data_IF_330739808328
#
_entry.id   IF_330739808328
#
_cell.length_a   1.000
_cell.length_b   1.000
_cell.length_c   1.000
_cell.angle_alpha   90.00
_cell.angle_beta   90.00
_cell.angle_gamma   90.00
#
_symmetry.space_group_name_H-M   'P 1'
#
loop_
_entity.id
_entity.type
_entity.pdbx_description
1 polymer ?
#
# COMPACT_ATOMS: atom_id res chain seq x y z
N UNK A 1 -17.40 3.39 7.73
CA UNK A 1 -18.08 5.54 7.02
C UNK A 1 -16.89 5.84 6.41
N UNK A 2 -15.82 6.19 7.24
CA UNK A 2 -14.49 7.24 6.85
C UNK A 2 -13.89 7.06 5.90
N UNK A 3 -13.65 5.74 5.62
CA UNK A 3 -12.86 5.46 4.09
C UNK A 3 -13.88 5.57 2.80
N UNK A 4 -15.25 5.31 2.78
CA UNK A 4 -15.66 5.89 1.68
C UNK A 4 -15.90 7.90 1.43
N UNK A 5 -15.82 8.02 2.64
CA UNK A 5 -16.02 9.62 2.59
C UNK A 5 -14.54 9.95 2.45
N UNK A 6 -13.45 9.71 2.43
CA UNK A 6 -12.01 9.79 2.34
C UNK A 6 -11.81 9.45 0.56
N UNK A 7 -12.23 8.84 -0.37
CA UNK A 7 -12.55 8.55 -1.43
C UNK A 7 -13.19 9.20 -2.21
N UNK A 8 -14.60 10.20 -1.26
CA UNK A 8 -15.40 11.06 -2.26
C UNK A 8 -14.66 12.22 -2.34
N UNK A 9 -13.84 12.78 -1.31
CA UNK A 9 -13.30 13.89 -1.07
C UNK A 9 -11.99 14.08 -2.40
N UNK A 10 -11.70 12.83 -3.17
CA UNK A 10 -10.75 13.20 -4.03
C UNK A 10 -9.15 13.89 -3.93
N UNK A 11 -8.64 13.36 -2.61
CA UNK A 11 -7.42 14.93 -2.44
C UNK A 11 -6.27 13.99 -2.93
N UNK A 12 -5.39 14.94 -3.23
CA UNK A 12 -4.04 14.65 -3.69
C UNK A 12 -3.39 13.58 -3.09
N UNK A 13 -3.64 13.32 -1.91
CA UNK A 13 -2.68 12.53 -0.71
C UNK A 13 -3.59 12.31 0.32
N UNK A 14 -3.64 10.71 -0.05
CA UNK A 14 -4.70 9.88 0.82
C UNK A 14 -3.81 9.19 1.51
N UNK A 15 -4.21 9.38 3.33
CA UNK A 15 -3.44 7.81 3.84
C UNK A 15 -4.53 7.17 4.76
N UNK A 16 -3.98 5.86 4.55
CA UNK A 16 -4.92 4.94 4.83
C UNK A 16 -4.08 4.64 6.32
N UNK A 17 -4.31 4.79 7.06
CA UNK A 17 -4.19 3.94 8.48
C UNK A 17 -4.77 2.26 9.09
N UNK A 18 -4.07 1.42 8.98
CA UNK A 18 -4.91 0.20 9.52
C UNK A 18 -6.43 0.11 9.29
N UNK A 19 -6.59 0.53 8.32
CA UNK A 19 -8.14 0.31 7.36
C UNK A 19 -8.89 -0.98 6.95
N UNK A 20 -7.71 -2.10 7.08
CA UNK A 20 -8.00 -3.31 6.75
C UNK A 20 -7.76 -4.30 8.49
N UNK A 21 -6.94 -3.34 9.65
CA UNK A 21 -6.94 -4.90 10.52
C UNK A 21 -7.79 -5.69 11.18
N UNK A 22 -9.67 -4.72 11.04
CA UNK A 22 -10.36 -5.95 11.65
C UNK A 22 -11.12 -6.27 10.63
N UNK A 23 -10.19 -6.22 8.95
CA UNK A 23 -11.41 -7.13 8.47
C UNK A 23 -10.90 -8.84 8.16
N UNK A 24 -11.76 -9.39 7.92
CA UNK A 24 -11.03 -11.13 7.45
C UNK A 24 -10.50 -10.76 6.11
N UNK A 25 -9.40 -11.60 5.66
CA UNK A 25 -8.73 -11.76 4.60
C UNK A 25 -9.12 -11.18 3.07
N UNK A 26 -10.60 -11.76 2.74
CA UNK A 26 -11.35 -11.55 1.55
C UNK A 26 -11.47 -10.49 1.40
N UNK A 27 -11.94 -9.40 2.71
CA UNK A 27 -12.83 -8.34 2.95
C UNK A 27 -11.31 -7.49 2.63
N UNK A 28 -10.40 -7.42 3.32
CA UNK A 28 -9.01 -6.92 2.94
C UNK A 28 -8.51 -6.46 1.82
N UNK A 29 -8.23 -7.79 0.95
CA UNK A 29 -7.94 -7.86 -0.56
C UNK A 29 -9.16 -6.92 -1.23
N UNK A 30 -10.47 -7.23 -1.14
CA UNK A 30 -11.32 -6.43 -1.51
C UNK A 30 -11.23 -4.77 -1.33
N UNK A 31 -10.93 -4.09 0.03
CA UNK A 31 -10.96 -3.19 0.16
C UNK A 31 -9.12 -2.52 -0.67
N UNK A 32 -8.14 -3.56 -0.61
CA UNK A 32 -7.13 -3.15 -1.37
C UNK A 32 -6.91 -2.94 -3.04
N UNK A 33 -8.04 -3.91 -3.48
CA UNK A 33 -8.20 -4.04 -4.63
C UNK A 33 -9.47 -2.86 -5.44
N UNK A 34 -10.42 -1.98 -4.29
CA UNK A 34 -11.21 -1.25 -4.32
C UNK A 34 -9.90 0.00 -4.23
N UNK A 35 -9.80 0.18 -3.36
CA UNK A 35 -8.17 1.31 -3.25
C UNK A 35 -7.09 1.64 -4.34
N UNK A 36 -7.12 0.16 -5.04
CA UNK A 36 -5.91 0.77 -6.39
C UNK A 36 -7.25 1.12 -7.87
N UNK A 37 -8.37 0.90 -7.74
CA UNK A 37 -9.21 1.12 -8.80
C UNK A 37 -9.50 2.50 -8.69
N UNK A 38 -9.59 3.24 -7.30
CA UNK A 38 -10.29 4.20 -7.55
C UNK A 38 -9.53 5.53 -7.46
N UNK A 39 -7.88 5.04 -7.22
CA UNK A 39 -6.63 5.49 -7.42
C UNK A 39 -6.72 6.11 -8.66
N UNK A 40 -7.11 7.09 -9.12
CA UNK A 40 -7.12 8.15 -10.18
C UNK A 40 -5.19 8.26 -10.18
N UNK A 41 -4.82 8.66 -11.30
CA UNK A 41 -3.59 9.29 -11.62
C UNK A 41 -3.13 11.03 -11.21
N UNK A 42 -3.91 11.23 -10.32
CA UNK A 42 -4.04 12.91 -9.71
C UNK A 42 -3.57 12.47 -8.27
N UNK A 43 -4.16 11.00 -7.73
CA UNK A 43 -3.93 10.75 -6.40
C UNK A 43 -2.77 9.95 -5.57
N UNK A 44 -2.17 10.25 -4.72
CA UNK A 44 -1.42 9.80 -3.96
C UNK A 44 -1.96 8.65 -3.19
N UNK A 45 -1.86 7.33 -2.60
CA UNK A 45 -2.07 6.99 -1.03
C UNK A 45 -1.26 6.00 -0.63
N UNK A 46 -1.06 6.62 0.43
CA UNK A 46 -0.31 5.70 1.54
C UNK A 46 -0.68 4.83 2.34
N UNK A 47 -0.67 3.53 2.85
CA UNK A 47 -1.04 2.41 3.31
C UNK A 47 -0.72 2.00 4.35
N UNK A 48 -0.64 2.39 5.51
CA UNK A 48 -0.42 1.77 6.75
C UNK A 48 -1.16 0.38 7.28
N UNK A 49 -0.07 -0.38 7.42
CA UNK A 49 -0.44 -2.60 7.55
C UNK A 49 0.55 -2.80 8.27
N UNK A 50 0.04 -4.00 9.34
CA UNK A 50 0.80 -4.48 10.15
C UNK A 50 0.29 -6.09 9.40
N UNK A 51 -0.10 -6.52 8.65
CA UNK A 51 0.37 -7.29 7.34
C UNK A 51 0.96 -7.50 6.76
N UNK A 52 1.54 -8.82 6.20
CA UNK A 52 2.41 -8.81 4.50
C UNK A 52 2.13 -8.30 3.96
N UNK A 53 2.61 -8.08 2.62
CA UNK A 53 2.06 -7.26 1.28
C UNK A 53 1.11 -8.54 0.26
N UNK A 54 -0.24 -7.39 0.36
CA UNK A 54 -1.27 -8.05 -0.55
C UNK A 54 -0.74 -8.05 -1.79
N UNK A 55 0.00 -7.52 -3.09
CA UNK A 55 0.93 -7.53 -3.87
C UNK A 55 0.13 -6.14 -4.87
N UNK A 56 -0.83 -5.54 -3.91
CA UNK A 56 -1.36 -3.96 -4.58
C UNK A 56 -1.36 -3.08 -4.91
N UNK A 57 0.18 -2.50 -3.85
CA UNK A 57 0.94 -1.37 -3.92
C UNK A 57 1.75 -1.04 -4.70
N UNK A 58 2.03 -0.02 -5.08
CA UNK A 58 3.28 0.54 -6.29
C UNK A 58 4.78 -0.13 -5.96
N UNK A 59 4.51 -0.52 -4.88
CA UNK A 59 5.69 -0.59 -3.62
C UNK A 59 5.63 -0.56 -1.89
N UNK A 60 6.45 -0.92 -1.72
CA UNK A 60 6.40 -1.16 0.18
C UNK A 60 7.81 -0.39 0.72
N UNK A 61 7.38 -0.21 1.87
CA UNK A 61 7.94 0.84 2.38
C UNK A 61 7.80 -0.48 4.09
N UNK A 62 9.13 -0.84 4.28
CA UNK A 62 9.37 -1.93 5.62
C UNK A 62 9.77 -1.03 6.62
N UNK A 63 9.42 -0.59 7.80
CA UNK A 63 9.82 -0.55 8.95
C UNK A 63 10.46 -1.62 9.91
N UNK A 64 11.73 -1.77 10.36
CA UNK A 64 11.41 -2.82 10.77
C UNK A 64 13.13 -2.15 11.59
N UNK A 65 13.50 -2.57 13.01
CA UNK A 65 14.83 -2.40 13.73
C UNK A 65 14.80 -0.74 14.02
N UNK A 66 14.20 -0.03 13.56
CA UNK A 66 14.39 1.34 13.62
C UNK A 66 15.27 1.70 12.16
N UNK A 67 15.05 0.72 11.13
CA UNK A 67 15.03 1.29 10.00
C UNK A 67 14.40 1.17 8.91
N UNK A 68 13.93 1.92 7.32
CA UNK A 68 13.25 1.95 6.59
C UNK A 68 13.78 1.41 5.37
N UNK A 69 13.30 0.44 4.76
CA UNK A 69 13.61 -0.10 3.47
C UNK A 69 12.51 -0.19 3.00
N UNK A 70 12.69 0.23 1.38
CA UNK A 70 11.87 0.06 0.28
C UNK A 70 11.71 -0.97 -0.86
N UNK A 71 11.41 -1.39 -1.26
CA UNK A 71 10.63 -2.46 -2.29
C UNK A 71 9.77 -1.75 -3.33
N UNK A 72 10.28 -1.89 -4.64
CA UNK A 72 9.45 -1.03 -5.90
C UNK A 72 8.41 -2.33 -6.32
N UNK A 73 7.51 -2.39 -6.89
CA UNK A 73 6.46 -3.28 -7.50
C UNK A 73 6.76 -3.25 -8.86
N UNK A 74 6.48 -4.24 -9.78
CA UNK A 74 6.04 -4.18 -11.07
C UNK A 74 4.85 -3.27 -11.17
N UNK A 75 4.48 -2.27 -12.39
CA UNK A 75 3.62 -2.16 -12.81
C UNK A 75 2.51 -3.04 -13.52
N UNK A 76 1.82 -3.91 -12.78
CA UNK A 76 0.89 -4.67 -12.91
C UNK A 76 -0.24 -3.99 -13.45
N UNK A 77 -1.19 -4.83 -15.01
CA UNK A 77 -2.61 -4.55 -15.24
C UNK A 77 -3.31 -4.77 -15.04
N UNK A 78 -4.36 -3.93 -15.30
CA UNK A 78 -6.26 -4.53 -15.01
C UNK A 78 -6.36 -4.36 -13.92
N UNK A 79 -5.80 -4.02 -12.97
CA UNK A 79 -5.84 -3.97 -11.36
C UNK A 79 -5.43 -5.49 -10.87
N UNK A 80 -4.61 -6.18 -11.10
CA UNK A 80 -4.08 -7.31 -10.94
C UNK A 80 -3.07 -7.28 -9.73
N UNK A 81 -2.80 -7.63 -8.47
CA UNK A 81 -1.94 -7.99 -7.38
C UNK A 81 -0.17 -8.21 -8.14
N UNK A 82 0.69 -7.77 -7.52
CA UNK A 82 1.79 -8.45 -7.77
C UNK A 82 1.67 -9.71 -7.31
N UNK A 83 2.28 -11.17 -8.15
CA UNK A 83 2.76 -12.17 -7.65
C UNK A 83 3.67 -11.80 -6.51
N UNK A 84 3.68 -12.33 -4.88
CA UNK A 84 3.99 -12.61 -4.13
C UNK A 84 5.30 -12.95 -4.25
N UNK A 85 6.68 -11.93 -3.76
CA UNK A 85 7.90 -12.74 -3.60
C UNK A 85 8.16 -12.03 -2.60
N UNK A 86 8.57 -13.47 -1.33
CA UNK A 86 8.78 -13.10 0.02
C UNK A 86 10.43 -12.34 -0.52
N UNK A 87 11.09 -11.46 -0.05
CA UNK A 87 12.28 -11.33 -0.38
C UNK A 87 12.71 -10.40 -1.96
N UNK A 88 13.35 -9.45 -1.80
CA UNK A 88 14.53 -8.89 -1.12
C UNK A 88 14.60 -7.61 -0.47
N UNK A 89 14.86 -7.32 0.58
CA UNK A 89 14.64 -5.73 1.14
C UNK A 89 16.42 -5.06 0.65
N UNK A 90 16.01 -4.16 -0.53
CA UNK A 90 16.68 -3.43 -0.96
C UNK A 90 17.24 -1.91 0.17
N UNK A 91 18.25 -2.21 1.13
CA UNK A 91 18.18 -1.20 2.20
C UNK A 91 18.81 0.03 1.44
N UNK A 92 18.19 0.76 1.30
CA UNK A 92 18.64 2.28 0.96
C UNK A 92 19.25 2.86 2.25
N UNK A 93 20.23 2.77 1.92
CA UNK A 93 21.20 3.60 3.41
C UNK A 93 21.52 4.97 2.68
N UNK A 94 20.77 5.72 4.04
CA UNK A 94 20.29 7.47 3.48
C UNK A 94 21.62 7.75 4.50
N UNK A 95 22.26 8.52 3.11
CA UNK A 95 23.64 9.26 3.42
C UNK A 95 23.51 10.47 4.37
N UNK A 96 23.86 9.70 5.56
CA UNK A 96 24.23 10.30 7.27
C UNK A 96 25.67 11.41 6.72
N UNK A 97 25.79 12.48 7.00
CA UNK A 97 26.74 13.56 6.45
C UNK A 97 28.42 13.44 7.18
#
# INVERSE_FOLDING_TARGET
MALLRAFATRPTVMLLDEVEAALDEESAVAVSRLTRALLTGATTCLRIRHRADDGYACGTFTLADGAISYEAHPVTADNTPVAGTGAAVGILEGASR
#
